data_IF_284523596378
#
_entry.id   IF_284523596378
#
_cell.length_a   1.000
_cell.length_b   1.000
_cell.length_c   1.000
_cell.angle_alpha   90.00
_cell.angle_beta   90.00
_cell.angle_gamma   90.00
#
_symmetry.space_group_name_H-M   'P 1'
#
loop_
_entity.id
_entity.type
_entity.pdbx_description
1 polymer ?
#
# COMPACT_ATOMS: atom_id res chain seq x y z
N UNK A 1 7.53 -16.25 26.78
CA UNK A 1 7.34 -14.50 26.62
C UNK A 1 7.00 -14.16 25.13
N UNK A 2 6.27 -13.20 25.89
CA UNK A 2 5.05 -12.74 24.69
C UNK A 2 5.64 -11.32 24.13
N UNK A 3 6.22 -11.72 23.29
CA UNK A 3 6.63 -10.15 22.48
C UNK A 3 5.57 -9.47 21.56
N UNK A 4 5.15 -8.41 22.72
CA UNK A 4 4.39 -7.61 22.32
C UNK A 4 5.10 -6.79 20.71
N UNK A 5 4.72 -7.09 19.48
CA UNK A 5 5.12 -6.49 18.50
C UNK A 5 3.90 -4.90 17.86
N UNK A 6 4.75 -4.00 18.43
CA UNK A 6 4.47 -2.95 18.23
C UNK A 6 4.72 -2.49 16.75
N UNK A 7 3.67 -2.29 16.19
CA UNK A 7 3.62 -1.68 14.65
C UNK A 7 3.62 -0.30 14.21
N UNK A 8 4.69 0.42 13.79
CA UNK A 8 5.15 1.93 13.87
C UNK A 8 4.95 2.39 12.72
N UNK A 9 3.95 2.74 11.98
CA UNK A 9 3.64 3.59 11.22
C UNK A 9 4.61 5.50 10.78
N UNK A 10 5.40 5.02 9.73
CA UNK A 10 6.25 6.67 9.58
C UNK A 10 5.80 7.13 8.31
N UNK A 11 5.48 8.53 8.38
CA UNK A 11 5.30 9.24 6.78
C UNK A 11 6.87 10.01 6.43
N UNK A 12 6.85 10.12 5.25
CA UNK A 12 8.22 10.93 5.12
C UNK A 12 7.99 11.44 3.49
N UNK A 13 8.16 12.63 3.24
CA UNK A 13 8.26 12.92 2.16
C UNK A 13 9.08 13.08 0.94
N UNK A 14 8.81 12.65 -0.43
CA UNK A 14 9.71 12.80 -1.20
C UNK A 14 10.24 14.10 -1.88
N UNK A 15 11.30 13.95 -2.39
CA UNK A 15 12.18 15.41 -2.62
C UNK A 15 11.25 15.16 -4.25
N UNK A 16 11.28 16.46 -4.56
CA UNK A 16 10.93 16.95 -5.72
C UNK A 16 11.25 16.52 -6.78
N UNK A 17 11.30 15.94 -7.86
CA UNK A 17 12.64 15.49 -9.04
C UNK A 17 11.28 14.76 -10.54
N UNK A 18 12.24 15.30 -11.54
CA UNK A 18 11.93 14.77 -12.83
C UNK A 18 11.47 12.95 -12.70
N UNK A 19 11.68 12.64 -11.77
CA UNK A 19 11.65 10.95 -11.73
C UNK A 19 10.20 10.63 -11.05
N UNK A 20 9.96 11.56 -10.24
CA UNK A 20 8.62 11.38 -9.64
C UNK A 20 7.18 11.01 -10.76
N UNK A 21 7.46 11.67 -11.96
CA UNK A 21 6.38 11.53 -12.81
C UNK A 21 6.37 10.01 -12.81
N UNK A 22 6.90 8.99 -12.72
CA UNK A 22 7.12 7.34 -12.98
C UNK A 22 6.08 6.96 -11.79
N UNK A 23 6.46 7.40 -10.18
CA UNK A 23 5.48 6.80 -9.38
C UNK A 23 4.14 7.24 -9.45
N UNK A 24 4.08 8.67 -10.20
CA UNK A 24 2.56 8.74 -10.51
C UNK A 24 1.86 7.98 -11.73
N UNK A 25 2.87 7.54 -12.75
CA UNK A 25 2.51 6.88 -13.69
C UNK A 25 2.19 5.49 -13.32
N UNK A 26 3.48 4.86 -12.43
CA UNK A 26 2.86 3.51 -11.46
C UNK A 26 1.59 4.05 -10.42
N UNK A 27 0.54 5.08 -9.79
CA UNK A 27 -0.35 5.34 -9.31
C UNK A 27 -1.47 5.02 -10.27
N UNK A 28 -1.43 5.62 -11.38
CA UNK A 28 -2.24 5.71 -12.05
C UNK A 28 -2.35 4.42 -12.87
N UNK A 29 -1.92 3.74 -13.15
CA UNK A 29 -1.62 2.10 -13.60
C UNK A 29 -2.64 1.26 -12.22
N UNK A 30 -2.19 1.36 -11.14
CA UNK A 30 -2.18 0.62 -10.15
C UNK A 30 -4.15 1.31 -10.02
N UNK A 31 -4.71 2.51 -10.33
CA UNK A 31 -6.00 2.82 -10.63
C UNK A 31 -6.91 1.91 -11.32
N UNK A 32 -6.20 2.11 -12.88
CA UNK A 32 -6.72 1.26 -13.72
C UNK A 32 -6.90 -0.36 -13.91
N UNK A 33 -5.61 -0.89 -13.12
CA UNK A 33 -5.50 -2.08 -12.58
C UNK A 33 -6.94 -2.66 -11.50
N UNK A 34 -6.97 -1.35 -10.45
CA UNK A 34 -7.81 -1.78 -9.61
C UNK A 34 -9.50 -2.10 -10.67
N UNK A 35 -9.99 -0.83 -11.56
CA UNK A 35 -10.93 -0.50 -12.16
C UNK A 35 -11.33 -2.08 -13.12
N UNK A 36 -10.30 -2.59 -13.79
CA UNK A 36 -10.44 -3.78 -14.68
C UNK A 36 -10.80 -5.18 -13.41
N UNK A 37 -10.06 -5.23 -12.32
CA UNK A 37 -10.47 -5.25 -11.17
C UNK A 37 -11.82 -5.55 -10.78
N UNK A 38 -12.30 -4.62 -10.67
CA UNK A 38 -13.89 -4.55 -10.51
C UNK A 38 -14.85 -4.99 -11.76
N UNK A 39 -14.34 -4.25 -12.85
CA UNK A 39 -15.36 -4.75 -14.08
C UNK A 39 -15.22 -6.21 -13.91
N UNK A 40 -14.00 -6.85 -13.98
CA UNK A 40 -14.23 -8.22 -13.99
C UNK A 40 -15.07 -8.93 -12.91
N UNK A 41 -15.18 -8.68 -11.76
CA UNK A 41 -16.14 -8.98 -10.77
C UNK A 41 -17.73 -8.81 -10.40
N UNK A 42 -17.62 -7.38 -12.12
CA UNK A 42 -19.04 -7.08 -12.02
C UNK A 42 -19.71 -7.99 -13.23
N UNK A 43 -19.08 -8.09 -14.16
CA UNK A 43 -18.84 -9.20 -15.47
C UNK A 43 -19.17 -11.06 -14.73
N UNK A 44 -18.56 -10.95 -13.55
CA UNK A 44 -18.81 -12.47 -13.45
C UNK A 44 -20.03 -12.45 -12.54
N UNK A 45 -20.45 -11.42 -11.65
CA UNK A 45 -22.25 -11.65 -11.10
C UNK A 45 -22.83 -11.85 -11.93
N UNK A 46 -22.83 -11.17 -13.36
CA UNK A 46 -23.96 -10.78 -14.35
C UNK A 46 -24.15 -12.39 -14.91
N UNK A 47 -22.60 -12.59 -15.28
CA UNK A 47 -23.37 -14.31 -15.94
C UNK A 47 -23.79 -15.05 -14.80
N UNK A 48 -22.86 -15.21 -13.86
CA UNK A 48 -23.20 -16.55 -13.44
C UNK A 48 -23.87 -16.45 -12.00
N UNK A 49 -24.17 -15.54 -11.84
CA UNK A 49 -25.34 -15.10 -10.58
C UNK A 49 -24.63 -15.05 -9.16
N UNK A 50 -22.91 -15.14 -9.50
CA UNK A 50 -21.69 -15.70 -8.34
C UNK A 50 -20.58 -14.47 -7.95
N UNK A 51 -20.13 -14.48 -6.96
CA UNK A 51 -19.04 -13.65 -6.53
C UNK A 51 -17.76 -14.45 -7.11
N UNK A 52 -16.89 -13.84 -7.64
CA UNK A 52 -15.77 -14.35 -8.43
C UNK A 52 -14.56 -14.44 -7.04
N UNK A 53 -14.45 -15.64 -6.80
CA UNK A 53 -13.28 -16.28 -5.68
C UNK A 53 -11.80 -14.88 -6.07
N UNK A 54 -11.41 -15.24 -4.92
CA UNK A 54 -10.11 -14.57 -4.77
C UNK A 54 -8.75 -15.80 -5.42
N UNK A 55 -8.40 -16.88 -5.43
CA UNK A 55 -8.22 -17.68 -6.59
C UNK A 55 -7.79 -17.66 -8.05
N UNK A 56 -9.70 -17.14 -8.58
CA UNK A 56 -9.47 -17.07 -10.28
C UNK A 56 -9.64 -15.45 -10.33
N UNK A 57 -9.95 -14.65 -9.66
CA UNK A 57 -9.10 -13.18 -9.81
C UNK A 57 -7.79 -13.29 -9.73
N UNK A 58 -6.70 -14.18 -8.87
CA UNK A 58 -5.57 -14.02 -9.17
C UNK A 58 -4.68 -14.69 -10.35
N UNK A 59 -5.67 -16.03 -10.42
CA UNK A 59 -5.05 -16.56 -11.93
C UNK A 59 -5.02 -15.73 -13.19
N UNK A 60 -6.49 -15.40 -13.46
CA UNK A 60 -6.60 -14.08 -14.18
C UNK A 60 -5.63 -12.69 -14.22
N UNK A 61 -5.21 -12.37 -12.79
CA UNK A 61 -3.58 -10.84 -12.97
C UNK A 61 -3.25 -11.58 -13.24
N UNK A 62 -2.63 -13.04 -12.97
CA UNK A 62 -0.99 -13.64 -13.20
C UNK A 62 -1.23 -13.97 -14.92
N UNK A 63 -1.95 -14.16 -15.87
CA UNK A 63 -2.24 -14.01 -17.21
C UNK A 63 -2.20 -12.92 -17.98
N UNK A 64 -2.96 -11.84 -17.72
CA UNK A 64 -2.77 -10.38 -17.92
C UNK A 64 -1.37 -10.20 -17.38
N UNK A 65 -0.22 -9.92 -16.97
CA UNK A 65 1.10 -9.79 -16.65
C UNK A 65 1.84 -10.64 -17.23
N UNK A 66 1.51 -11.64 -17.51
CA UNK A 66 2.67 -12.58 -18.38
C UNK A 66 2.67 -11.84 -20.04
N UNK A 67 0.93 -11.48 -20.34
CA UNK A 67 1.13 -10.77 -21.39
C UNK A 67 1.37 -9.47 -21.50
N UNK A 68 0.59 -8.28 -20.87
CA UNK A 68 0.83 -7.04 -20.85
C UNK A 68 2.18 -6.18 -19.86
N UNK A 69 2.75 -5.44 -20.65
CA UNK A 69 3.91 -4.75 -20.32
C UNK A 69 3.35 -3.69 -18.99
N UNK A 70 1.77 -2.79 -19.97
CA UNK A 70 0.95 -1.88 -18.69
C UNK A 70 0.80 -2.85 -17.51
N UNK A 71 0.49 -3.61 -17.31
CA UNK A 71 0.39 -4.83 -15.90
C UNK A 71 1.44 -4.90 -15.28
N UNK A 72 2.91 -5.17 -16.02
CA UNK A 72 4.19 -5.22 -15.24
C UNK A 72 4.35 -4.23 -14.91
N UNK A 73 4.19 -2.58 -15.01
CA UNK A 73 4.54 -0.96 -14.98
C UNK A 73 4.56 -1.24 -13.36
N UNK A 74 3.55 -1.72 -12.96
CA UNK A 74 3.25 -1.98 -11.59
C UNK A 74 3.96 -2.94 -10.92
N UNK A 75 4.71 -2.98 -9.85
CA UNK A 75 5.15 -4.30 -8.86
C UNK A 75 4.46 -5.19 -8.66
N UNK A 76 4.67 -6.67 -9.31
CA UNK A 76 3.77 -7.53 -9.04
C UNK A 76 2.84 -7.45 -7.36
N UNK A 77 4.10 -7.41 -5.73
CA UNK A 77 3.60 -7.18 -4.96
C UNK A 77 2.43 -5.94 -5.14
N UNK A 78 2.44 -4.98 -5.54
CA UNK A 78 1.23 -3.52 -5.72
C UNK A 78 0.05 -4.20 -6.31
N UNK A 79 0.42 -5.08 -7.18
CA UNK A 79 -0.96 -5.68 -7.96
C UNK A 79 -1.46 -6.90 -7.21
N UNK A 80 -1.44 -7.77 -6.23
CA UNK A 80 -1.68 -8.45 -5.14
C UNK A 80 -2.19 -7.81 -4.25
N UNK A 81 -1.67 -7.05 -3.92
CA UNK A 81 -2.18 -5.97 -2.76
C UNK A 81 -3.42 -5.26 -3.41
N UNK A 82 -3.43 -4.75 -4.61
CA UNK A 82 -4.94 -4.80 -4.99
C UNK A 82 -6.29 -5.48 -5.14
N UNK A 83 -5.51 -6.44 -5.61
CA UNK A 83 -6.37 -7.76 -5.25
C UNK A 83 -6.92 -8.65 -3.97
N UNK A 84 -6.10 -8.29 -3.14
CA UNK A 84 -6.67 -8.25 -1.15
C UNK A 84 -7.11 -7.20 -0.57
N UNK A 85 -7.25 -5.88 -1.32
CA UNK A 85 -7.96 -4.78 -0.83
C UNK A 85 -9.42 -5.12 -1.53
N UNK A 86 -9.66 -5.06 -2.52
CA UNK A 86 -10.39 -5.59 -3.65
C UNK A 86 -11.33 -6.94 -2.56
N UNK A 87 -10.91 -7.87 -2.58
CA UNK A 87 -11.64 -8.88 -1.53
C UNK A 87 -12.00 -8.97 -0.35
N UNK A 88 -11.10 -8.21 0.49
CA UNK A 88 -11.57 -7.43 1.47
C UNK A 88 -12.89 -6.86 1.89
N UNK A 89 -12.85 -5.87 0.84
CA UNK A 89 -13.94 -4.68 0.65
C UNK A 89 -15.29 -5.18 0.16
N UNK A 90 -14.99 -6.98 -0.62
CA UNK A 90 -16.31 -7.77 -0.81
C UNK A 90 -16.70 -8.58 0.24
N UNK A 91 -15.57 -8.88 1.15
CA UNK A 91 -15.94 -9.71 2.75
C UNK A 91 -16.58 -8.48 3.41
N UNK A 92 -16.45 -7.67 3.61
CA UNK A 92 -17.10 -6.42 4.56
C UNK A 92 -18.46 -5.73 4.30
N UNK A 93 -18.42 -6.02 2.62
CA UNK A 93 -20.02 -5.65 1.93
C UNK A 93 -20.59 -7.30 1.87
N UNK A 94 -20.43 -8.38 2.15
CA UNK A 94 -21.46 -9.33 2.74
C UNK A 94 -21.21 -9.15 3.79
N UNK A 95 -20.01 -9.21 4.79
CA UNK A 95 -20.59 -9.34 6.20
C UNK A 95 -21.88 -7.73 7.06
N UNK A 96 -21.65 -6.68 5.88
CA UNK A 96 -22.15 -5.48 6.34
C UNK A 96 -23.23 -4.89 5.42
N UNK A 97 -24.12 -5.53 4.70
CA UNK A 97 -24.59 -4.97 3.88
C UNK A 97 -26.10 -4.43 4.22
N UNK A 98 -26.61 -5.35 5.15
CA UNK A 98 -27.47 -4.81 5.60
C UNK A 98 -27.38 -3.80 6.81
N UNK A 99 -26.44 -3.44 6.77
CA UNK A 99 -25.61 -2.13 7.70
C UNK A 99 -25.27 -0.66 7.00
N UNK A 100 -25.97 -0.78 4.97
CA UNK A 100 -25.85 -0.23 4.61
C UNK A 100 -24.46 0.27 3.77
N UNK A 101 -23.15 -0.97 3.86
CA UNK A 101 -22.22 -0.99 3.55
C UNK A 101 -22.47 -1.55 1.84
N UNK A 102 -22.02 -0.52 0.88
CA UNK A 102 -21.81 -0.68 -0.59
C UNK A 102 -20.87 -1.88 -1.01
N UNK A 103 -21.19 -2.39 -2.32
CA UNK A 103 -19.96 -3.47 -2.87
C UNK A 103 -18.77 -2.18 -3.19
N UNK A 104 -17.75 -2.33 -3.54
CA UNK A 104 -16.77 -1.85 -4.25
C UNK A 104 -16.51 -1.29 -5.71
N UNK A 105 -16.97 0.13 -5.73
CA UNK A 105 -16.96 0.39 -6.87
C UNK A 105 -15.81 0.86 -8.04
N UNK A 106 -15.85 1.40 -9.02
CA UNK A 106 -14.89 1.97 -9.85
C UNK A 106 -14.44 3.33 -9.01
N UNK A 107 -13.23 3.67 -9.41
CA UNK A 107 -12.13 4.73 -8.88
C UNK A 107 -12.09 5.92 -9.91
N UNK A 108 -12.12 7.22 -10.24
CA UNK A 108 -11.08 7.68 -10.79
C UNK A 108 -9.52 7.80 -11.16
N UNK A 109 -9.41 7.27 -11.88
CA UNK A 109 -7.73 6.88 -11.96
C UNK A 109 -6.95 8.13 -11.95
N UNK A 110 -6.80 9.17 -12.17
CA UNK A 110 -6.45 10.82 -11.56
C UNK A 110 -6.75 10.70 -9.70
N UNK A 111 -8.04 10.62 -9.53
CA UNK A 111 -8.24 10.27 -7.55
C UNK A 111 -7.29 9.03 -7.32
N UNK A 112 -7.01 8.21 -7.68
CA UNK A 112 -6.37 7.06 -7.37
C UNK A 112 -5.18 7.51 -6.48
N UNK A 113 -5.03 7.15 -4.84
CA UNK A 113 -3.81 7.92 -4.44
C UNK A 113 -2.67 7.14 -4.10
N UNK A 114 -2.56 6.03 -4.31
CA UNK A 114 -1.67 4.64 -3.02
C UNK A 114 -1.58 3.44 -4.27
N UNK A 115 0.11 3.23 -4.17
CA UNK A 115 -0.17 1.31 -4.13
C UNK A 115 1.26 1.35 -3.46
N UNK A 116 0.99 -0.10 -2.57
CA UNK A 116 1.63 -0.51 -1.69
C UNK A 116 2.50 -1.94 -2.10
N UNK A 117 3.76 -1.95 -1.43
CA UNK A 117 4.96 -3.18 -1.90
C UNK A 117 5.10 -3.71 -0.19
N UNK A 118 5.35 -4.79 -0.12
CA UNK A 118 4.92 -5.84 0.93
C UNK A 118 6.41 -5.93 1.71
N UNK A 119 6.67 -7.05 1.05
CA UNK A 119 8.31 -7.73 1.04
C UNK A 119 9.62 -7.24 -0.45
N UNK A 120 8.91 -6.92 -1.62
CA UNK A 120 9.71 -6.45 -2.56
C UNK A 120 9.54 -5.69 -3.18
N UNK A 121 10.47 -5.24 -4.15
CA UNK A 121 10.14 -4.00 -5.17
C UNK A 121 11.01 -2.36 -4.67
N UNK A 122 11.30 -2.69 -3.57
CA UNK A 122 12.02 -1.57 -3.21
C UNK A 122 13.47 -1.89 -2.11
N UNK A 123 14.39 -0.72 -2.08
CA UNK A 123 15.51 -1.21 -1.12
C UNK A 123 15.98 0.06 -0.47
N UNK A 124 16.13 0.14 0.85
CA UNK A 124 17.13 1.39 1.14
C UNK A 124 18.49 1.55 0.59
N UNK A 125 19.08 2.48 0.08
CA UNK A 125 20.42 2.51 0.09
C UNK A 125 21.56 3.77 0.86
N UNK A 126 20.88 4.00 1.87
CA UNK A 126 21.59 4.66 2.72
C UNK A 126 21.00 6.40 2.30
N UNK A 127 21.29 7.38 2.89
CA UNK A 127 21.88 8.60 2.67
C UNK A 127 20.43 9.37 2.23
N UNK A 128 19.15 8.93 2.91
CA UNK A 128 17.85 9.36 2.55
C UNK A 128 17.38 9.11 1.06
N UNK A 129 18.09 8.05 0.88
CA UNK A 129 17.32 7.24 -0.78
C UNK A 129 17.01 6.09 -0.75
N UNK A 130 16.00 5.80 -1.16
CA UNK A 130 15.36 4.22 -1.46
C UNK A 130 14.65 4.10 -3.07
N UNK A 131 15.41 3.18 -3.61
CA UNK A 131 15.45 2.31 -4.98
C UNK A 131 14.28 1.74 -5.13
N UNK A 132 13.53 1.83 -6.26
CA UNK A 132 11.74 1.82 -6.03
C UNK A 132 11.91 1.10 -7.72
N UNK A 133 11.68 0.03 -7.83
CA UNK A 133 12.12 -0.80 -9.22
C UNK A 133 13.88 -0.55 -9.53
N UNK A 134 13.64 0.05 -10.35
CA UNK A 134 15.12 0.22 -11.37
C UNK A 134 15.60 1.93 -11.07
N UNK A 135 14.54 2.58 -10.25
CA UNK A 135 14.52 3.94 -10.09
C UNK A 135 14.78 4.30 -8.67
N UNK A 136 16.06 5.55 -8.42
CA UNK A 136 16.23 5.80 -7.06
C UNK A 136 15.44 7.16 -6.47
N UNK A 137 14.89 7.22 -5.77
CA UNK A 137 14.07 8.43 -4.80
C UNK A 137 14.98 8.96 -3.73
N UNK A 138 14.72 10.58 -3.38
CA UNK A 138 15.28 10.48 -2.44
C UNK A 138 14.15 11.34 -1.07
N UNK A 139 14.23 10.59 -0.21
CA UNK A 139 12.96 11.76 1.38
C UNK A 139 14.31 12.53 1.57
N UNK A 140 12.84 13.08 2.15
CA UNK A 140 12.88 13.61 3.74
C UNK A 140 13.03 12.87 5.18
N UNK A 141 14.25 12.73 5.64
CA UNK A 141 14.86 12.06 6.58
C UNK A 141 14.89 12.43 7.83
N UNK A 142 13.17 12.56 8.58
CA UNK A 142 12.74 13.35 9.63
C UNK A 142 13.18 12.44 10.69
N UNK A 143 12.82 11.23 10.72
CA UNK A 143 13.71 10.28 11.93
C UNK A 143 14.06 8.77 11.32
N UNK A 144 15.12 7.93 12.10
CA UNK A 144 15.14 7.05 11.62
C UNK A 144 13.59 5.86 11.32
N UNK A 145 14.51 5.29 10.50
CA UNK A 145 13.30 3.75 10.47
C UNK A 145 14.11 2.40 11.14
N UNK A 146 13.59 2.49 12.55
CA UNK A 146 13.98 1.00 13.15
C UNK A 146 12.88 0.33 12.46
N UNK A 147 13.65 -1.24 12.85
CA UNK A 147 12.83 -2.49 13.57
C UNK A 147 12.76 -2.98 11.81
N UNK A 148 12.03 -3.99 11.58
CA UNK A 148 11.84 -4.69 9.75
C UNK A 148 10.48 -3.96 9.17
N UNK A 149 11.13 -3.79 8.26
CA UNK A 149 9.89 -2.61 7.38
C UNK A 149 9.03 -3.92 6.59
N UNK A 150 7.85 -3.82 7.19
CA UNK A 150 6.48 -4.63 6.30
C UNK A 150 5.95 -4.28 4.91
N UNK A 151 5.37 -2.73 5.27
CA UNK A 151 5.05 -2.13 3.68
C UNK A 151 5.54 -1.01 3.55
N UNK A 152 5.80 -0.71 2.23
CA UNK A 152 6.10 0.49 1.82
C UNK A 152 4.59 0.31 1.40
N UNK A 153 4.33 1.94 1.09
CA UNK A 153 3.67 2.43 0.25
C UNK A 153 3.43 4.29 -0.34
N UNK A 154 3.34 4.18 -1.46
CA UNK A 154 3.86 5.34 -2.01
C UNK A 154 2.65 5.69 -2.51
N UNK A 155 2.19 7.43 -1.57
CA UNK A 155 1.07 7.90 -1.30
C UNK A 155 1.25 9.51 -2.14
N UNK A 156 -0.24 9.78 -3.33
CA UNK A 156 -0.40 10.71 -3.66
C UNK A 156 -0.77 11.83 -3.15
N UNK A 157 -0.89 12.85 -2.58
CA UNK A 157 -1.73 13.66 -2.66
C UNK A 157 -2.79 14.54 -3.24
N UNK A 158 -4.06 15.12 -2.91
CA UNK A 158 -4.76 15.78 -4.01
C UNK A 158 -3.82 17.00 -4.64
N UNK A 159 -3.06 17.61 -4.33
CA UNK A 159 -1.65 18.88 -4.42
C UNK A 159 -0.77 17.90 -5.18
N UNK A 160 -0.69 16.80 -5.61
CA UNK A 160 0.60 16.39 -5.95
C UNK A 160 1.69 15.69 -5.63
N UNK A 161 1.72 16.36 -4.52
CA UNK A 161 3.04 15.67 -3.98
C UNK A 161 3.25 14.41 -3.24
N UNK A 162 4.32 14.14 -3.13
CA UNK A 162 4.59 12.24 -3.32
C UNK A 162 4.88 11.97 -1.58
N UNK A 163 4.35 10.93 -1.08
CA UNK A 163 4.71 10.57 0.39
C UNK A 163 5.43 9.00 0.23
N UNK A 164 6.10 8.62 1.39
CA UNK A 164 6.34 7.63 1.42
C UNK A 164 5.79 7.10 2.79
N UNK A 165 4.98 6.05 2.79
CA UNK A 165 4.59 5.69 4.38
C UNK A 165 5.16 4.29 4.64
N UNK A 166 5.93 4.12 5.91
CA UNK A 166 6.71 2.88 6.17
C UNK A 166 5.75 1.88 7.19
N UNK A 167 5.42 1.07 7.10
CA UNK A 167 5.15 0.32 7.99
C UNK A 167 6.49 -0.32 8.77
N UNK A 168 6.70 -0.51 9.92
CA UNK A 168 8.02 -1.12 10.72
C UNK A 168 7.41 -1.98 12.01
N UNK A 169 7.88 -2.85 12.47
CA UNK A 169 7.70 -3.93 13.45
C UNK A 169 8.87 -3.68 14.27
N UNK A 170 9.12 -2.44 15.12
CA UNK A 170 10.01 -1.98 16.66
C UNK A 170 9.89 -3.58 17.32
N UNK A 171 10.81 -3.73 17.98
CA UNK A 171 11.03 -4.57 18.88
C UNK A 171 10.43 -3.22 20.23
N UNK A 172 9.45 -3.14 20.72
CA UNK A 172 9.52 -2.10 21.92
C UNK A 172 10.17 -2.85 22.62
N UNK A 173 11.58 -1.89 22.88
CA UNK A 173 12.38 -2.02 23.95
C UNK A 173 11.68 -1.51 25.24
N UNK A 174 11.33 -2.59 25.77
CA UNK A 174 11.03 -2.53 27.29
C UNK A 174 11.31 -1.49 28.08
N UNK A 175 10.73 -0.08 28.57
CA UNK A 175 11.01 0.61 29.85
C UNK A 175 12.60 1.38 29.78
N UNK A 176 12.30 2.39 29.40
CA UNK A 176 12.52 3.56 30.50
C UNK A 176 11.54 4.35 31.29
N UNK A 177 11.38 3.73 32.50
CA UNK A 177 10.33 4.01 33.53
C UNK A 177 11.20 5.28 33.07
N UNK A 178 10.07 6.40 33.25
CA UNK A 178 10.43 7.86 33.95
C UNK A 178 9.93 7.73 35.48
N UNK A 179 11.43 7.69 36.22
CA UNK A 179 11.56 7.90 37.40
C UNK A 179 10.66 9.82 37.92
N UNK A 180 9.57 9.94 38.36
CA UNK A 180 8.99 11.21 38.44
C UNK A 180 9.61 11.48 39.67
N UNK A 181 10.45 12.43 39.83
CA UNK A 181 11.29 13.06 41.04
C UNK A 181 10.53 13.75 41.01
N UNK A 182 9.69 13.38 42.70
CA UNK A 182 9.37 14.15 43.13
C UNK A 182 9.80 15.12 43.93
N UNK A 183 10.01 16.50 43.26
CA UNK A 183 10.44 17.77 43.88
C UNK A 183 9.87 17.80 45.24
N UNK A 184 10.25 17.70 46.88
CA UNK A 184 10.02 17.74 47.56
C UNK A 184 10.29 19.84 47.54
N UNK A 185 8.99 20.30 48.05
CA UNK A 185 9.33 21.98 48.40
C UNK A 185 9.02 21.39 49.99
N UNK A 186 10.42 22.12 50.26
CA UNK A 186 10.71 23.12 51.76
C UNK A 186 10.38 24.58 51.39
#
# INVERSE_FOLDING_TARGET
MIYNSSMKTLKFKLYQSKQNRHLKRSINAAGAIYNHCIALHKRYYRMWGKHLNFAKLQSHIASLRSRNAFWQSVGSQAVQDIAQRIEKAYQLFFKHHKKGVRPPGFKKVRRYKSFTLKQAGYKFIGGNRIKIGNRVYQYWNSRDIEGTVKTLTIKRTTLGELFMVVVVDGKDELGTKFETSRIALV
#
